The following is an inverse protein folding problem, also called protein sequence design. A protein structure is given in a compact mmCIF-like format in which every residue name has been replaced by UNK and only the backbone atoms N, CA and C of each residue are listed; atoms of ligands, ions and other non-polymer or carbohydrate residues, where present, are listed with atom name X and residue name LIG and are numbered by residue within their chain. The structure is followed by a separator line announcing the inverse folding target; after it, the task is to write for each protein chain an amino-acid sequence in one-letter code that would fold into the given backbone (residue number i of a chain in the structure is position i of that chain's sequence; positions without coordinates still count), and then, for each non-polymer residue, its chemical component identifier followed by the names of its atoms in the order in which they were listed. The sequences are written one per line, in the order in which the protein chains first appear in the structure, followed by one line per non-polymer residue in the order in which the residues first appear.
data_IF_146503853862
#
_entry.id   IF_146503853862
#
_cell.length_a   1.000
_cell.length_b   1.000
_cell.length_c   1.000
_cell.angle_alpha   90.00
_cell.angle_beta   90.00
_cell.angle_gamma   90.00
#
_symmetry.space_group_name_H-M   'P 1'
#
loop_
_entity.id
_entity.type
_entity.pdbx_description
1 polymer ?
#
# COMPACT_ATOMS: atom_id res chain seq x y z
N UNK A 1 36.92 3.85 26.46
CA UNK A 1 35.90 2.97 26.16
C UNK A 1 35.82 2.04 27.85
N UNK A 2 34.82 2.38 28.34
CA UNK A 2 35.07 1.34 29.79
C UNK A 2 33.79 0.51 29.45
N UNK A 3 34.11 -0.94 29.13
CA UNK A 3 33.30 -2.05 28.42
C UNK A 3 33.04 -2.07 29.70
N UNK A 4 31.31 -1.98 29.84
CA UNK A 4 30.58 -3.21 30.84
C UNK A 4 30.96 -4.26 30.37
N UNK A 5 31.40 -4.86 31.13
CA UNK A 5 31.15 -6.01 31.11
C UNK A 5 29.55 -6.31 32.34
N UNK A 6 28.37 -6.97 31.34
CA UNK A 6 27.22 -7.29 31.26
C UNK A 6 27.13 -8.56 32.08
N UNK A 7 27.26 -8.75 33.57
CA UNK A 7 27.33 -10.12 33.97
C UNK A 7 26.09 -10.93 33.74
N UNK A 8 26.01 -11.70 32.75
CA UNK A 8 24.93 -12.02 32.39
C UNK A 8 24.54 -13.25 33.47
N UNK A 9 23.32 -13.16 34.16
CA UNK A 9 23.33 -14.36 35.01
C UNK A 9 22.64 -15.67 34.38
N UNK A 10 22.81 -16.61 34.92
CA UNK A 10 21.93 -17.83 34.39
C UNK A 10 20.70 -17.64 34.62
N UNK A 11 20.19 -17.11 35.08
CA UNK A 11 18.33 -17.11 35.25
C UNK A 11 18.04 -16.46 33.79
N UNK A 12 18.87 -14.99 33.35
CA UNK A 12 19.21 -14.49 32.29
C UNK A 12 18.88 -15.18 30.97
N UNK A 13 19.71 -15.90 31.25
CA UNK A 13 20.37 -17.09 29.98
C UNK A 13 19.13 -18.32 30.05
N UNK A 14 18.09 -18.15 30.72
CA UNK A 14 17.27 -19.63 30.87
C UNK A 14 16.16 -19.20 30.57
N UNK A 15 15.73 -17.66 30.97
CA UNK A 15 14.81 -17.22 30.28
C UNK A 15 15.14 -16.72 29.03
N UNK A 16 16.19 -16.21 28.24
CA UNK A 16 16.52 -16.37 26.76
C UNK A 16 16.17 -17.34 25.88
N UNK A 17 16.93 -18.67 26.54
CA UNK A 17 16.40 -20.13 26.17
C UNK A 17 14.69 -20.31 26.33
N UNK A 18 13.98 -20.19 27.42
CA UNK A 18 12.72 -20.36 27.59
C UNK A 18 11.75 -19.55 26.03
N UNK A 19 12.04 -17.96 25.73
CA UNK A 19 11.51 -17.68 24.97
C UNK A 19 12.10 -17.75 23.50
N UNK A 20 13.12 -18.28 23.36
CA UNK A 20 13.66 -18.45 22.16
C UNK A 20 12.56 -19.66 21.46
N UNK A 21 12.91 -20.83 22.53
CA UNK A 21 12.09 -21.80 22.27
C UNK A 21 10.44 -21.56 21.85
N UNK A 22 9.85 -20.89 22.41
CA UNK A 22 8.56 -20.78 22.84
C UNK A 22 8.28 -19.54 21.30
N UNK A 23 9.48 -19.42 21.29
CA UNK A 23 8.73 -18.26 19.29
C UNK A 23 9.46 -19.00 18.15
N UNK A 24 10.16 -20.12 18.42
CA UNK A 24 10.28 -21.42 17.79
C UNK A 24 9.17 -22.06 17.49
N UNK A 25 8.18 -22.70 18.84
CA UNK A 25 7.14 -23.45 18.78
C UNK A 25 5.83 -22.76 18.19
N UNK A 26 5.81 -20.97 18.56
CA UNK A 26 4.85 -20.82 17.75
C UNK A 26 5.20 -20.43 16.32
N UNK A 27 6.13 -20.58 15.95
CA UNK A 27 6.55 -20.46 14.35
C UNK A 27 6.27 -21.53 13.52
N UNK A 28 6.19 -22.62 14.39
CA UNK A 28 5.78 -24.07 13.48
C UNK A 28 4.78 -23.93 13.89
N UNK A 29 3.85 -24.08 14.87
CA UNK A 29 2.18 -24.24 15.20
C UNK A 29 2.01 -23.59 13.49
N UNK A 30 2.13 -21.88 13.57
CA UNK A 30 1.89 -20.94 12.70
C UNK A 30 2.43 -21.64 11.13
N UNK A 31 3.50 -22.42 11.12
CA UNK A 31 3.49 -22.36 9.57
C UNK A 31 2.61 -23.85 9.20
N UNK A 32 2.35 -24.75 10.54
CA UNK A 32 1.83 -26.45 10.36
C UNK A 32 0.13 -26.06 10.04
N UNK A 33 0.00 -24.41 11.19
CA UNK A 33 -1.67 -24.40 11.00
C UNK A 33 -2.35 -23.37 10.18
N UNK A 34 -1.80 -22.53 9.87
CA UNK A 34 -1.82 -21.15 9.33
C UNK A 34 -1.03 -20.59 8.21
N UNK A 35 -0.17 -21.23 7.48
CA UNK A 35 0.74 -21.09 6.35
C UNK A 35 -0.26 -20.70 5.22
N UNK A 36 -1.31 -21.86 5.18
CA UNK A 36 -2.20 -21.59 3.75
C UNK A 36 -3.06 -20.45 3.70
N UNK A 37 -3.46 -19.59 5.41
CA UNK A 37 -4.33 -18.41 5.04
C UNK A 37 -3.29 -17.62 4.36
N UNK A 38 -2.42 -17.00 4.02
CA UNK A 38 -2.21 -15.21 3.24
C UNK A 38 -2.31 -16.08 2.09
N UNK A 39 -1.88 -17.18 1.80
CA UNK A 39 -2.18 -17.96 0.11
C UNK A 39 -3.55 -17.86 -0.57
N UNK A 40 -4.56 -18.21 0.55
CA UNK A 40 -5.95 -18.18 0.09
C UNK A 40 -6.72 -16.80 0.08
N UNK A 41 -6.24 -16.11 1.13
CA UNK A 41 -6.46 -14.82 1.46
C UNK A 41 -6.11 -13.60 0.14
N UNK A 42 -5.12 -14.17 -0.35
CA UNK A 42 -4.61 -13.42 -1.51
C UNK A 42 -5.24 -14.30 -2.95
N UNK A 43 -5.60 -15.25 -3.43
CA UNK A 43 -6.27 -15.67 -3.77
C UNK A 43 -8.02 -15.36 -3.83
N UNK A 44 -8.76 -15.04 -2.11
CA UNK A 44 -10.00 -14.28 -2.82
C UNK A 44 -9.49 -13.02 -3.12
N UNK A 45 -8.86 -12.40 -2.54
CA UNK A 45 -8.95 -10.95 -3.08
C UNK A 45 -8.18 -10.45 -4.22
N UNK A 46 -7.48 -11.53 -5.00
CA UNK A 46 -7.33 -11.35 -6.40
C UNK A 46 -8.52 -11.39 -7.26
N UNK A 47 -9.61 -12.01 -6.82
CA UNK A 47 -10.81 -12.55 -7.37
C UNK A 47 -12.26 -10.83 -7.20
N UNK A 48 -11.46 -9.72 -6.42
CA UNK A 48 -12.49 -8.79 -5.97
C UNK A 48 -12.83 -7.89 -7.70
N UNK A 49 -11.83 -7.61 -8.29
CA UNK A 49 -12.02 -7.23 -9.55
C UNK A 49 -13.43 -7.71 -10.42
N UNK A 50 -12.99 -8.98 -10.72
CA UNK A 50 -13.64 -9.70 -11.39
C UNK A 50 -15.33 -9.53 -11.08
N UNK A 51 -15.59 -9.62 -9.58
CA UNK A 51 -16.83 -9.55 -9.30
C UNK A 51 -17.04 -8.18 -9.31
N UNK A 52 -16.38 -7.04 -8.94
CA UNK A 52 -16.83 -5.71 -8.65
C UNK A 52 -16.87 -5.44 -10.63
N UNK A 53 -16.68 -6.12 -11.35
CA UNK A 53 -16.92 -5.94 -13.16
C UNK A 53 -18.30 -6.20 -13.44
N UNK A 54 -18.25 -7.51 -12.63
CA UNK A 54 -19.67 -8.08 -12.94
C UNK A 54 -20.78 -7.98 -12.29
N UNK A 55 -20.82 -7.32 -11.00
CA UNK A 55 -21.74 -6.03 -10.54
C UNK A 55 -21.49 -4.60 -11.28
N UNK A 56 -21.12 -4.24 -11.51
CA UNK A 56 -21.01 -2.63 -12.78
C UNK A 56 -21.70 -3.28 -13.92
N UNK A 57 -21.75 -4.84 -14.56
CA UNK A 57 -22.56 -4.82 -15.55
C UNK A 57 -23.67 -5.33 -15.59
N UNK A 58 -23.98 -5.78 -14.00
CA UNK A 58 -25.66 -6.44 -13.54
C UNK A 58 -26.58 -5.03 -13.53
N UNK A 59 -25.90 -4.29 -12.36
CA UNK A 59 -26.58 -2.95 -11.98
C UNK A 59 -26.30 -2.24 -12.45
N UNK A 60 -25.78 -1.83 -13.25
CA UNK A 60 -25.28 -0.42 -13.84
C UNK A 60 -24.28 0.48 -13.23
N UNK A 61 -23.86 1.57 -13.46
CA UNK A 61 -23.21 2.66 -13.29
C UNK A 61 -23.66 3.02 -11.31
N UNK A 62 -25.06 3.69 -11.68
CA UNK A 62 -25.51 4.61 -10.29
C UNK A 62 -25.41 3.67 -9.18
N UNK A 63 -25.84 2.45 -9.24
CA UNK A 63 -25.91 1.78 -8.06
C UNK A 63 -24.34 1.36 -7.69
N UNK A 64 -23.57 0.57 -8.84
CA UNK A 64 -22.20 0.26 -8.39
C UNK A 64 -21.86 1.43 -7.51
N UNK A 65 -21.86 3.03 -8.33
CA UNK A 65 -21.11 3.93 -7.52
C UNK A 65 -21.75 4.24 -6.80
N UNK A 66 -23.06 4.36 -5.90
CA UNK A 66 -23.60 4.68 -4.64
C UNK A 66 -22.77 3.39 -3.48
N UNK A 67 -22.57 2.18 -3.93
CA UNK A 67 -22.49 1.08 -3.13
C UNK A 67 -21.04 1.54 -3.09
N UNK A 68 -20.13 1.64 -4.07
CA UNK A 68 -18.40 2.12 -4.22
C UNK A 68 -18.55 2.94 -3.21
N UNK A 69 -18.89 4.09 -3.27
CA UNK A 69 -19.26 5.49 -2.57
C UNK A 69 -19.51 5.24 -0.80
N UNK A 70 -20.09 4.06 -0.53
CA UNK A 70 -20.67 3.53 0.51
C UNK A 70 -19.56 2.98 1.56
N UNK A 71 -18.81 1.78 0.72
CA UNK A 71 -17.93 1.48 1.17
C UNK A 71 -16.35 2.10 1.00
N UNK A 72 -16.32 3.17 0.61
CA UNK A 72 -14.57 3.95 0.45
C UNK A 72 -13.82 3.67 -0.19
N UNK A 73 -14.43 2.34 -1.42
CA UNK A 73 -13.54 1.96 -2.53
C UNK A 73 -12.53 2.36 -3.05
N UNK A 74 -11.52 1.29 -3.07
CA UNK A 74 -9.93 1.56 -3.69
C UNK A 74 -10.52 2.17 -4.73
N UNK A 75 -9.79 3.60 -5.84
CA UNK A 75 -9.45 3.76 -6.64
C UNK A 75 -9.30 2.14 -8.35
N UNK A 76 -8.82 1.48 -7.62
CA UNK A 76 -8.32 0.81 -8.67
C UNK A 76 -9.58 -0.13 -9.36
N UNK A 77 -10.49 -0.44 -8.46
CA UNK A 77 -12.12 -1.30 -8.25
C UNK A 77 -12.52 0.06 -9.24
N UNK A 78 -12.38 1.24 -9.09
CA UNK A 78 -13.56 1.72 -10.00
C UNK A 78 -13.23 2.47 -11.60
N UNK A 79 -12.07 1.94 -12.09
CA UNK A 79 -11.93 2.05 -13.15
C UNK A 79 -12.62 2.50 -14.35
N UNK A 80 -13.61 1.61 -14.60
CA UNK A 80 -14.60 1.25 -15.36
C UNK A 80 -16.02 2.39 -14.90
N UNK A 81 -16.06 2.85 -13.88
CA UNK A 81 -16.86 3.77 -13.62
C UNK A 81 -17.59 5.55 -14.53
N UNK A 82 -18.43 5.54 -14.47
CA UNK A 82 -18.79 7.50 -15.54
C UNK A 82 -17.87 8.46 -14.35
N UNK A 83 -17.77 8.43 -13.49
CA UNK A 83 -17.25 9.45 -12.25
C UNK A 83 -15.80 9.30 -12.19
N UNK A 84 -15.11 7.73 -12.49
CA UNK A 84 -13.88 8.07 -12.93
C UNK A 84 -13.28 8.13 -14.14
N UNK A 85 -14.11 8.01 -15.16
CA UNK A 85 -14.10 8.28 -16.87
C UNK A 85 -13.79 10.16 -17.07
N UNK A 86 -14.95 10.82 -15.89
CA UNK A 86 -14.85 12.21 -16.18
C UNK A 86 -13.89 12.73 -14.82
N UNK A 87 -13.81 12.41 -14.48
CA UNK A 87 -11.93 12.60 -12.99
C UNK A 87 -11.14 12.72 -14.22
N UNK A 88 -11.13 11.31 -15.24
CA UNK A 88 -9.99 11.37 -15.88
C UNK A 88 -9.60 12.39 -16.96
N UNK A 89 -10.81 12.28 -17.86
CA UNK A 89 -10.96 13.46 -18.64
C UNK A 89 -10.44 14.92 -17.87
N UNK A 90 -11.52 15.14 -17.18
CA UNK A 90 -10.61 16.42 -16.70
C UNK A 90 -9.72 16.69 -15.88
N UNK A 91 -8.94 15.49 -15.56
CA UNK A 91 -7.34 15.26 -15.33
C UNK A 91 -6.80 16.01 -17.09
N UNK A 92 -6.97 15.45 -17.41
CA UNK A 92 -6.10 15.10 -18.82
C UNK A 92 -6.49 17.00 -19.74
N UNK A 93 -7.52 17.56 -19.37
CA UNK A 93 -7.81 18.52 -19.94
C UNK A 93 -7.39 19.34 -19.02
N UNK A 94 -6.56 19.70 -17.82
CA UNK A 94 -5.89 20.96 -17.13
C UNK A 94 -4.26 20.74 -17.38
N UNK A 95 -3.66 21.73 -18.53
CA UNK A 95 -2.94 21.93 -19.27
C UNK A 95 -1.83 22.12 -18.01
N UNK A 96 -0.71 21.25 -18.26
CA UNK A 96 0.84 21.77 -17.53
C UNK A 96 1.76 22.70 -17.79
N UNK A 97 1.07 23.18 -19.21
CA UNK A 97 2.18 24.16 -19.79
C UNK A 97 2.75 25.01 -18.68
N UNK A 98 1.70 25.83 -17.96
CA UNK A 98 1.86 26.83 -17.05
C UNK A 98 3.59 26.28 -16.10
N UNK A 99 3.63 25.17 -15.68
CA UNK A 99 4.87 24.65 -15.18
C UNK A 99 6.02 24.39 -16.22
N UNK A 100 6.27 24.29 -17.57
CA UNK A 100 6.99 23.35 -18.89
C UNK A 100 8.50 24.34 -18.21
N UNK A 101 8.48 25.87 -18.13
CA UNK A 101 9.66 26.65 -18.32
C UNK A 101 9.85 26.89 -16.84
N UNK A 102 9.88 25.90 -16.04
CA UNK A 102 10.30 25.95 -14.08
C UNK A 102 11.12 25.47 -13.82
N UNK A 103 12.13 26.83 -13.91
CA UNK A 103 13.06 26.26 -13.28
C UNK A 103 13.27 26.26 -11.61
N UNK A 104 14.38 25.85 -11.24
CA UNK A 104 14.52 26.26 -9.82
C UNK A 104 15.78 26.78 -9.56
N UNK A 105 15.24 27.95 -8.60
CA UNK A 105 16.88 28.55 -9.10
C UNK A 105 17.76 28.19 -7.88
N UNK A 106 19.06 28.39 -8.53
CA UNK A 106 20.10 27.53 -7.48
C UNK A 106 20.39 28.31 -5.97
N UNK A 107 19.96 26.95 -5.33
CA UNK A 107 20.32 27.43 -3.95
C UNK A 107 21.94 27.62 -3.65
N UNK A 108 22.27 28.35 -2.57
CA UNK A 108 23.39 28.57 -1.89
C UNK A 108 24.74 27.38 -1.85
N UNK A 109 24.12 25.77 -1.81
CA UNK A 109 24.51 25.19 -1.24
C UNK A 109 24.69 24.01 -2.73
N UNK A 110 24.14 23.80 -3.20
CA UNK A 110 24.76 23.37 -4.90
C UNK A 110 23.64 22.10 -4.74
N UNK A 111 23.05 21.24 -4.24
CA UNK A 111 22.29 19.96 -4.13
C UNK A 111 21.11 20.15 -2.90
N UNK A 112 20.30 21.00 -3.25
CA UNK A 112 19.01 21.43 -3.10
C UNK A 112 18.25 21.95 -3.68
N UNK A 113 17.67 21.14 -4.61
CA UNK A 113 16.97 21.27 -5.84
C UNK A 113 16.19 20.35 -6.26
N UNK A 114 16.38 19.19 -5.96
CA UNK A 114 15.95 17.44 -6.53
C UNK A 114 14.58 17.76 -5.83
N UNK A 115 13.33 18.13 -6.57
CA UNK A 115 11.75 18.11 -6.59
C UNK A 115 11.81 17.11 -7.15
N UNK A 116 11.88 15.90 -6.13
CA UNK A 116 10.50 14.47 -6.25
C UNK A 116 9.76 14.83 -7.47
N UNK A 117 9.15 14.67 -7.92
CA UNK A 117 8.18 14.63 -9.03
C UNK A 117 6.90 15.18 -8.79
N UNK A 118 6.43 16.23 -8.36
CA UNK A 118 4.78 15.81 -7.52
C UNK A 118 4.08 15.20 -8.26
N UNK A 119 3.20 14.44 -7.32
CA UNK A 119 2.19 13.16 -8.03
C UNK A 119 1.48 14.18 -8.89
N UNK A 120 1.38 15.12 -9.38
CA UNK A 120 0.92 15.63 -10.79
C UNK A 120 1.96 15.24 -12.16
N UNK A 121 3.15 14.49 -11.88
CA UNK A 121 4.18 13.94 -12.81
C UNK A 121 4.48 12.71 -12.69
N UNK A 122 4.09 11.83 -12.24
CA UNK A 122 3.52 10.53 -11.99
C UNK A 122 2.17 9.70 -12.72
N UNK A 123 2.55 9.41 -14.21
CA UNK A 123 1.37 8.52 -14.94
C UNK A 123 1.96 7.08 -14.79
N UNK A 124 1.37 6.58 -13.60
CA UNK A 124 1.34 4.61 -13.87
C UNK A 124 -0.03 4.58 -13.40
#
# INVERSE_FOLDING_TARGET
MKGYEEVIFTDQLLHHRCVGQQIQATREAWERNCAWFPVAQRKMYARYPEIYEECLEKYGNDHFEYYANRIRMRGQYRVKTKSYLERQLKESEISMDHIKDYVVSPTTNGEYGSILPMKLFYCL
#
